data_IF_498036754090
#
_entry.id   IF_498036754090
#
_cell.length_a   1.000
_cell.length_b   1.000
_cell.length_c   1.000
_cell.angle_alpha   90.00
_cell.angle_beta   90.00
_cell.angle_gamma   90.00
#
_symmetry.space_group_name_H-M   'P 1'
#
loop_
_entity.id
_entity.type
_entity.pdbx_description
1 polymer ?
#
# COMPACT_ATOMS: atom_id res chain seq x y z
N UNK A 1 16.18 -2.04 -5.61
CA UNK A 1 15.52 -1.30 -4.81
C UNK A 1 15.07 -1.50 -3.89
N UNK A 2 14.41 -3.49 -4.16
CA UNK A 2 14.13 -3.78 -2.65
C UNK A 2 15.16 -3.64 -1.61
N UNK A 3 16.11 -3.91 -1.86
CA UNK A 3 16.91 -3.95 -0.53
C UNK A 3 17.35 -2.69 -0.10
N UNK A 4 17.69 -1.50 -1.06
CA UNK A 4 17.90 -0.05 -0.69
C UNK A 4 16.52 0.57 -0.77
N UNK A 5 15.37 0.47 -1.07
CA UNK A 5 14.18 0.68 0.12
C UNK A 5 13.83 0.33 1.42
N UNK A 6 14.37 -1.47 1.73
CA UNK A 6 14.39 -1.71 2.99
C UNK A 6 15.51 -1.00 3.60
N UNK A 7 16.88 -0.68 3.47
CA UNK A 7 17.61 -0.14 4.43
C UNK A 7 17.47 0.74 4.45
N UNK A 8 16.53 1.90 4.29
CA UNK A 8 16.14 3.49 4.37
C UNK A 8 14.59 2.96 5.37
N UNK A 9 13.91 2.06 5.22
CA UNK A 9 12.53 1.81 5.89
C UNK A 9 13.21 1.14 7.55
N UNK A 10 14.18 0.35 7.42
CA UNK A 10 14.69 -0.43 8.41
C UNK A 10 14.66 0.61 9.43
N UNK A 11 15.68 2.09 9.35
CA UNK A 11 16.16 2.91 10.19
C UNK A 11 15.20 2.89 11.15
N UNK A 12 15.80 3.20 11.95
CA UNK A 12 14.95 3.85 13.14
C UNK A 12 14.48 5.31 13.13
N UNK A 13 14.87 6.27 12.08
CA UNK A 13 14.94 7.46 11.82
C UNK A 13 14.42 7.84 10.36
N UNK A 14 13.39 6.45 9.72
CA UNK A 14 13.12 6.16 8.42
C UNK A 14 11.64 7.51 8.22
N UNK A 15 11.98 7.93 7.86
CA UNK A 15 10.92 9.25 6.70
C UNK A 15 10.41 9.26 5.54
N UNK A 16 9.24 9.99 5.48
CA UNK A 16 8.46 10.07 3.88
C UNK A 16 10.00 11.36 3.21
N UNK A 17 10.58 11.96 3.80
CA UNK A 17 11.76 13.03 3.38
C UNK A 17 13.11 11.47 2.41
N UNK A 18 13.32 11.09 3.70
CA UNK A 18 14.42 10.61 3.15
C UNK A 18 13.94 9.13 1.79
N UNK A 19 12.26 8.57 1.88
CA UNK A 19 12.41 8.15 0.80
C UNK A 19 12.17 8.93 -0.94
N UNK A 20 11.41 10.50 -0.73
CA UNK A 20 11.18 11.43 -1.53
C UNK A 20 12.51 11.37 -2.07
N UNK A 21 13.89 11.65 -1.16
CA UNK A 21 14.96 11.89 -1.89
C UNK A 21 15.63 10.40 -2.37
N UNK A 22 15.15 9.82 -1.93
CA UNK A 22 15.88 8.88 -3.04
C UNK A 22 15.50 8.62 -4.22
N UNK A 23 13.50 8.58 -4.61
CA UNK A 23 13.22 8.59 -5.78
C UNK A 23 13.65 9.37 -6.63
N UNK A 24 13.85 10.61 -5.87
CA UNK A 24 14.25 12.12 -6.61
C UNK A 24 15.59 11.24 -7.23
N UNK A 25 16.35 11.25 -6.47
CA UNK A 25 17.78 10.57 -7.02
C UNK A 25 17.72 9.51 -8.21
N UNK A 26 16.75 8.47 -8.26
CA UNK A 26 16.57 7.59 -9.58
C UNK A 26 15.81 8.91 -10.70
N UNK A 27 15.02 9.40 -10.04
CA UNK A 27 14.77 10.68 -11.41
C UNK A 27 14.53 11.92 -11.00
N UNK A 28 14.79 13.10 -10.99
CA UNK A 28 14.97 14.38 -10.78
C UNK A 28 13.34 14.51 -10.86
N UNK A 29 12.92 14.33 -12.43
CA UNK A 29 11.32 14.51 -12.72
C UNK A 29 10.28 13.56 -12.05
N UNK A 30 11.10 12.99 -10.95
CA UNK A 30 10.04 12.35 -9.69
C UNK A 30 8.75 13.30 -9.13
N UNK A 31 7.62 13.27 -9.64
CA UNK A 31 6.48 13.70 -8.86
C UNK A 31 6.39 13.24 -7.34
N UNK A 32 6.92 13.43 -6.78
CA UNK A 32 6.67 12.68 -5.50
C UNK A 32 6.54 14.24 -3.95
N UNK A 33 6.09 13.65 -3.15
CA UNK A 33 5.66 14.49 -1.89
C UNK A 33 5.53 13.96 -0.72
N UNK A 34 5.34 14.51 0.34
CA UNK A 34 5.72 13.85 1.64
C UNK A 34 4.93 15.00 2.55
N UNK A 35 3.91 15.09 3.42
CA UNK A 35 3.83 15.90 4.25
C UNK A 35 3.38 14.80 5.70
N UNK A 36 3.54 15.53 6.80
CA UNK A 36 3.16 14.81 8.52
C UNK A 36 1.56 14.60 8.29
N UNK A 37 0.45 13.60 8.27
CA UNK A 37 -0.60 13.24 8.57
C UNK A 37 -1.31 13.14 10.75
N UNK A 38 -1.18 14.45 11.16
CA UNK A 38 -1.67 14.26 12.29
C UNK A 38 -2.90 13.32 12.65
N UNK A 39 -2.86 12.36 13.59
CA UNK A 39 -3.89 12.13 14.73
C UNK A 39 -4.03 11.72 15.95
N UNK A 40 -4.88 11.50 16.09
CA UNK A 40 -5.14 10.91 17.62
C UNK A 40 -4.36 10.19 19.18
N UNK A 41 -3.31 9.67 17.82
CA UNK A 41 -2.47 9.04 18.76
C UNK A 41 -0.29 9.24 18.14
N UNK A 42 -0.87 10.67 17.77
CA UNK A 42 0.84 10.67 16.98
C UNK A 42 0.16 11.35 15.22
N UNK A 43 1.72 10.69 14.39
CA UNK A 43 1.31 11.52 12.83
C UNK A 43 2.09 10.43 12.39
N UNK A 44 2.27 10.06 10.79
CA UNK A 44 2.85 9.29 10.02
C UNK A 44 2.88 10.45 8.89
N UNK A 45 4.16 9.94 7.88
CA UNK A 45 4.80 10.92 7.13
C UNK A 45 3.77 10.06 5.79
N UNK A 46 2.96 10.74 5.20
CA UNK A 46 1.92 10.50 3.95
C UNK A 46 3.17 10.73 2.79
N UNK A 47 3.05 9.90 1.92
CA UNK A 47 3.96 9.37 0.75
C UNK A 47 3.34 9.47 -0.42
N UNK A 48 3.06 10.38 -1.88
CA UNK A 48 2.33 10.37 -2.77
C UNK A 48 3.28 10.37 -4.37
N UNK A 49 3.46 9.57 -5.11
CA UNK A 49 4.07 9.31 -6.17
C UNK A 49 3.29 9.94 -7.31
N UNK A 50 3.39 10.60 -7.90
CA UNK A 50 2.45 10.17 -9.82
C UNK A 50 3.93 9.78 -10.55
N UNK A 51 3.61 9.03 -11.37
CA UNK A 51 4.61 8.56 -12.25
C UNK A 51 3.87 8.61 -13.43
N UNK A 52 3.67 9.93 -14.37
CA UNK A 52 3.18 9.91 -15.54
C UNK A 52 3.20 8.85 -16.86
N UNK A 53 2.32 8.72 -17.44
CA UNK A 53 2.18 7.49 -18.64
C UNK A 53 2.42 8.62 -19.82
N UNK A 54 2.43 7.83 -20.86
CA UNK A 54 2.37 8.40 -22.31
C UNK A 54 1.38 9.08 -22.23
N UNK A 55 0.33 8.89 -22.69
CA UNK A 55 -1.13 9.26 -22.25
C UNK A 55 -2.07 9.35 -21.40
N UNK A 56 -1.23 9.35 -20.16
CA UNK A 56 -1.76 9.32 -18.82
C UNK A 56 -2.52 11.39 -18.81
N UNK A 57 -3.58 10.82 -17.80
CA UNK A 57 -4.86 11.60 -17.99
C UNK A 57 -3.84 13.21 -16.93
N UNK A 58 -2.42 13.16 -16.43
CA UNK A 58 -2.05 13.98 -16.17
C UNK A 58 -0.92 14.78 -17.19
N UNK A 59 -1.17 14.33 -18.29
CA UNK A 59 -0.60 14.78 -19.41
C UNK A 59 -2.17 15.46 -20.28
N UNK A 60 -3.14 14.98 -20.08
CA UNK A 60 -4.40 16.04 -20.88
C UNK A 60 -4.44 14.50 -22.16
N UNK A 61 -3.81 13.34 -21.69
CA UNK A 61 -4.35 12.05 -22.58
C UNK A 61 -5.70 11.26 -21.81
N UNK A 62 -5.96 10.24 -22.60
CA UNK A 62 -7.21 9.86 -22.05
C UNK A 62 -6.90 8.29 -21.72
N UNK A 63 -5.39 7.89 -21.22
CA UNK A 63 -5.46 6.01 -20.84
C UNK A 63 -5.28 6.63 -19.20
N UNK A 64 -6.25 5.51 -18.40
CA UNK A 64 -6.29 5.65 -17.32
C UNK A 64 -5.43 5.45 -16.52
N UNK A 65 -5.68 5.80 -14.90
CA UNK A 65 -4.92 5.81 -13.82
C UNK A 65 -4.70 4.82 -12.60
N UNK A 66 -3.70 4.04 -12.43
CA UNK A 66 -4.00 2.99 -11.91
C UNK A 66 -3.40 3.61 -10.46
N UNK A 67 -3.73 2.90 -9.31
CA UNK A 67 -3.30 3.47 -7.44
C UNK A 67 -2.91 2.09 -7.37
N UNK A 68 -1.64 1.99 -6.83
CA UNK A 68 -0.78 1.27 -5.57
C UNK A 68 -0.68 1.67 -4.54
N UNK A 69 -1.33 1.18 -3.64
CA UNK A 69 -1.29 1.48 -2.31
C UNK A 69 -0.63 0.60 -1.17
N UNK A 70 0.48 1.12 -0.59
CA UNK A 70 1.05 0.14 -0.02
C UNK A 70 0.65 0.07 1.87
N UNK A 71 -0.04 -0.58 2.67
CA UNK A 71 -0.55 -0.80 3.44
C UNK A 71 0.11 -1.83 4.48
N UNK A 72 1.04 -1.64 5.07
CA UNK A 72 0.27 -0.22 6.18
C UNK A 72 2.24 0.54 6.23
N UNK A 73 2.07 1.66 6.81
CA UNK A 73 3.41 2.32 7.07
C UNK A 73 3.96 2.18 8.35
N UNK A 74 3.79 1.18 9.02
CA UNK A 74 4.18 0.96 10.61
C UNK A 74 5.45 0.13 9.88
N UNK A 75 6.48 0.98 10.24
CA UNK A 75 8.29 0.17 10.10
C UNK A 75 8.51 0.06 11.97
N UNK A 76 8.18 0.35 12.64
CA UNK A 76 8.68 -0.03 14.10
C UNK A 76 7.73 0.00 15.38
N UNK A 77 7.36 -0.46 16.35
CA UNK A 77 6.55 -0.70 17.40
C UNK A 77 7.18 -0.19 18.59
N UNK A 78 7.50 1.04 18.56
CA UNK A 78 8.35 1.55 20.09
C UNK A 78 7.45 1.14 21.08
N UNK A 79 8.10 1.18 22.21
CA UNK A 79 9.67 0.81 22.55
C UNK A 79 9.75 -0.36 22.46
N UNK A 80 8.78 -0.93 21.96
CA UNK A 80 9.46 -2.96 21.93
C UNK A 80 10.17 -3.06 20.84
N UNK A 81 10.05 -2.16 19.69
CA UNK A 81 10.71 -2.76 18.76
C UNK A 81 11.12 -1.38 18.03
N UNK A 82 12.45 -2.16 17.33
CA UNK A 82 12.63 -0.44 16.07
C UNK A 82 12.90 -1.33 14.78
N UNK A 83 13.11 -0.55 13.77
CA UNK A 83 13.17 -1.02 12.54
C UNK A 83 12.36 -1.85 11.55
N UNK A 84 12.55 -2.48 10.23
CA UNK A 84 11.61 -2.93 9.67
C UNK A 84 10.57 -4.05 10.50
N UNK A 85 9.42 -4.39 10.45
CA UNK A 85 8.49 -5.02 11.22
C UNK A 85 7.50 -5.57 10.07
N UNK A 86 6.39 -6.67 10.67
CA UNK A 86 5.58 -7.31 9.44
C UNK A 86 4.74 -6.22 8.42
N UNK A 87 3.83 -5.39 9.50
CA UNK A 87 3.57 -4.07 8.62
C UNK A 87 4.09 -2.99 7.71
N UNK A 88 5.62 -2.89 7.32
CA UNK A 88 5.81 -2.21 6.27
C UNK A 88 6.28 -2.83 4.91
N UNK A 89 5.54 -4.44 4.81
CA UNK A 89 6.03 -4.89 3.54
C UNK A 89 4.68 -4.35 2.22
N UNK A 90 3.99 -4.08 2.90
CA UNK A 90 3.03 -2.93 1.42
C UNK A 90 3.57 -1.87 1.58
N UNK A 91 3.87 -1.36 2.12
CA UNK A 91 5.19 0.46 2.22
C UNK A 91 6.16 -0.30 0.93
N UNK A 92 7.01 -1.25 1.06
CA UNK A 92 7.82 -1.48 0.93
C UNK A 92 7.94 -1.84 -0.67
N UNK A 93 6.82 -2.83 -0.98
CA UNK A 93 6.46 -2.78 -2.39
C UNK A 93 5.76 -1.75 -2.79
N UNK A 94 5.10 -0.88 -2.50
CA UNK A 94 4.14 0.49 -3.04
C UNK A 94 5.91 1.19 -3.53
N UNK A 95 6.65 1.55 -2.31
CA UNK A 95 7.52 2.08 -2.97
C UNK A 95 8.75 1.57 -3.91
N UNK A 96 8.75 0.20 -3.81
CA UNK A 96 9.73 -0.57 -4.82
C UNK A 96 8.99 -0.54 -6.37
N UNK A 97 7.92 -0.85 -6.62
CA UNK A 97 6.94 -0.45 -7.57
C UNK A 97 7.68 0.66 -8.47
N UNK A 98 7.06 1.97 -7.59
CA UNK A 98 7.59 3.69 -7.65
C UNK A 98 8.94 3.46 -8.24
N UNK A 99 9.94 2.74 -7.16
CA UNK A 99 10.78 3.27 -8.16
C UNK A 99 11.35 2.31 -9.17
N UNK A 100 11.20 1.15 -9.47
CA UNK A 100 11.24 0.48 -10.72
C UNK A 100 11.09 1.06 -11.88
N UNK A 101 9.25 1.77 -11.52
CA UNK A 101 8.84 2.65 -12.86
C UNK A 101 9.55 3.86 -13.33
N UNK A 102 9.98 4.54 -12.55
CA UNK A 102 10.71 5.70 -12.13
C UNK A 102 12.32 5.08 -13.19
N UNK A 103 13.10 4.27 -12.65
CA UNK A 103 14.12 3.57 -13.45
C UNK A 103 13.74 3.60 -15.04
N UNK A 104 12.76 3.17 -15.15
CA UNK A 104 12.16 2.42 -16.36
C UNK A 104 11.65 3.61 -17.43
N UNK A 105 11.48 4.56 -16.41
CA UNK A 105 11.03 6.18 -17.49
C UNK A 105 12.42 7.28 -17.93
N UNK A 106 13.82 6.40 -16.90
CA UNK A 106 15.37 6.79 -17.31
C UNK A 106 15.57 6.25 -18.43
N UNK A 107 14.72 5.29 -19.01
CA UNK A 107 15.54 4.62 -20.35
C UNK A 107 14.32 4.55 -21.10
N UNK A 108 13.65 5.88 -20.80
CA UNK A 108 12.67 6.02 -22.26
C UNK A 108 11.66 5.08 -22.16
N UNK A 109 11.21 3.97 -21.40
CA UNK A 109 9.83 3.18 -21.03
C UNK A 109 9.29 3.47 -20.30
N UNK A 110 8.11 3.53 -21.00
CA UNK A 110 6.86 4.78 -20.54
C UNK A 110 5.46 4.02 -20.31
N UNK A 111 4.87 3.80 -19.67
CA UNK A 111 3.47 2.66 -19.53
C UNK A 111 2.63 3.78 -20.03
N UNK A 112 1.68 3.07 -20.47
CA UNK A 112 0.39 4.21 -21.72
C UNK A 112 -0.14 5.31 -20.49
N UNK A 113 -1.08 4.57 -19.35
CA UNK A 113 -1.60 5.90 -18.57
C UNK A 113 -0.73 5.84 -17.25
N UNK A 114 -0.90 7.12 -16.48
CA UNK A 114 -1.02 7.28 -15.28
C UNK A 114 -0.46 5.78 -14.52
N UNK A 115 0.68 6.20 -13.34
CA UNK A 115 0.35 5.20 -11.98
C UNK A 115 0.45 5.86 -10.70
N UNK A 116 -0.47 6.64 -10.11
CA UNK A 116 -0.39 6.96 -8.49
C UNK A 116 0.05 5.76 -7.75
N UNK A 117 1.32 6.11 -6.77
CA UNK A 117 1.37 5.26 -5.69
C UNK A 117 1.11 5.93 -4.23
N UNK A 118 0.46 4.97 -3.12
CA UNK A 118 0.66 6.07 -2.04
C UNK A 118 1.38 5.03 -1.14
N UNK A 119 1.92 5.46 0.18
CA UNK A 119 2.10 4.99 1.18
C UNK A 119 2.29 6.02 2.42
N UNK A 120 2.45 5.28 3.49
CA UNK A 120 2.95 6.22 4.81
C UNK A 120 4.25 5.24 5.21
N UNK A 121 4.92 6.35 5.97
CA UNK A 121 5.94 5.90 6.70
C UNK A 121 6.06 6.61 8.34
N UNK A 122 6.11 5.24 9.17
CA UNK A 122 5.66 5.51 10.64
C UNK A 122 6.79 4.56 11.27
N UNK A 123 7.86 4.99 11.56
CA UNK A 123 8.97 4.49 12.50
C UNK A 123 8.78 4.04 13.68
N UNK A 124 7.49 4.66 14.54
CA UNK A 124 7.78 5.26 16.00
C UNK A 124 6.05 4.76 16.02
N UNK A 125 5.27 3.63 15.49
CA UNK A 125 4.16 3.38 15.56
C UNK A 125 3.68 3.43 17.20
N UNK A 126 2.52 3.97 17.65
CA UNK A 126 2.61 3.48 18.91
C UNK A 126 2.01 1.75 19.32
N UNK A 127 1.85 1.01 20.21
CA UNK A 127 2.26 0.10 21.01
C UNK A 127 0.78 -0.09 21.93
N UNK A 128 0.16 -1.08 21.98
CA UNK A 128 -1.15 -1.34 22.79
C UNK A 128 -0.28 -2.66 23.46
N UNK A 129 -0.76 -3.20 24.67
CA UNK A 129 -0.59 -4.01 25.58
C UNK A 129 -1.14 -5.44 24.60
N UNK A 130 -0.37 -6.17 24.67
CA UNK A 130 -1.21 -7.35 24.38
C UNK A 130 0.09 -8.74 24.24
N UNK A 131 -0.46 -9.64 24.74
CA UNK A 131 0.27 -11.22 24.34
C UNK A 131 0.03 -11.78 23.04
N UNK A 132 1.15 -12.66 22.70
CA UNK A 132 2.58 -12.67 23.57
C UNK A 132 3.63 -11.77 23.25
N UNK A 133 2.91 -10.61 22.42
CA UNK A 133 4.07 -9.59 22.46
C UNK A 133 3.07 -8.04 21.95
N UNK A 134 3.45 -6.77 22.36
CA UNK A 134 2.67 -5.57 21.63
C UNK A 134 1.91 -5.55 20.50
N UNK A 135 1.29 -5.10 20.46
CA UNK A 135 0.24 -4.79 19.07
C UNK A 135 0.57 -3.27 18.63
N UNK A 136 1.04 -3.25 17.03
CA UNK A 136 1.30 -2.72 16.81
C UNK A 136 0.19 -1.35 16.65
N UNK A 137 -0.49 -0.26 17.01
CA UNK A 137 -1.62 0.64 16.37
C UNK A 137 -1.03 1.56 15.70
N UNK A 138 -2.20 2.15 15.17
CA UNK A 138 -1.71 3.29 13.87
C UNK A 138 -1.79 4.41 14.90
N UNK A 139 -1.04 5.42 14.66
CA UNK A 139 -1.41 6.69 14.91
C UNK A 139 -2.32 7.91 14.39
N UNK A 140 -2.66 7.01 13.38
CA UNK A 140 -4.16 8.13 12.68
C UNK A 140 -5.16 7.04 12.25
N UNK A 141 -5.82 7.93 12.06
CA UNK A 141 -7.14 6.66 11.91
C UNK A 141 -7.20 5.94 10.52
N UNK A 142 -7.86 4.58 10.14
CA UNK A 142 -7.74 4.88 8.81
C UNK A 142 -8.73 4.95 7.83
N UNK A 143 -9.45 5.86 8.31
CA UNK A 143 -10.51 6.55 6.93
C UNK A 143 -9.25 8.13 6.86
N UNK A 144 -8.57 8.45 7.75
CA UNK A 144 -7.73 9.59 7.14
C UNK A 144 -6.96 9.02 6.05
N UNK A 145 -6.13 8.18 6.37
CA UNK A 145 -5.16 7.62 5.61
C UNK A 145 -6.20 7.60 3.96
N UNK A 146 -7.01 6.56 3.98
CA UNK A 146 -7.94 6.50 2.91
C UNK A 146 -8.25 7.53 2.05
N UNK A 147 -8.32 8.60 2.65
CA UNK A 147 -8.79 10.31 1.68
C UNK A 147 -7.74 10.30 1.38
N UNK A 148 -6.35 10.25 2.24
CA UNK A 148 -5.07 11.06 1.61
C UNK A 148 -4.74 10.23 0.07
N UNK A 149 -5.05 8.59 0.53
CA UNK A 149 -4.57 8.00 -0.57
C UNK A 149 -5.32 7.58 -1.69
N UNK A 150 -6.47 8.03 -2.16
CA UNK A 150 -7.74 7.97 -3.04
C UNK A 150 -7.77 9.07 -3.30
N UNK A 151 -7.49 9.26 -4.98
CA UNK A 151 -8.05 10.41 -5.70
C UNK A 151 -9.77 10.13 -6.66
N UNK A 152 -10.15 10.91 -6.71
CA UNK A 152 -11.10 10.98 -7.87
C UNK A 152 -10.71 10.47 -9.30
N UNK A 153 -9.60 10.71 -9.70
CA UNK A 153 -8.83 10.11 -10.93
C UNK A 153 -8.74 8.83 -10.98
N UNK A 154 -8.38 8.28 -9.72
CA UNK A 154 -8.02 6.89 -10.13
C UNK A 154 -9.28 6.02 -11.20
N UNK A 155 -8.64 5.42 -12.10
CA UNK A 155 -9.92 4.12 -12.40
C UNK A 155 -9.74 2.64 -11.83
N UNK A 156 -8.70 2.49 -11.58
CA UNK A 156 -8.50 1.41 -10.16
C UNK A 156 -7.93 1.28 -9.37
N UNK A 157 -7.61 0.36 -8.52
CA UNK A 157 -6.81 0.33 -7.45
C UNK A 157 -6.16 -1.03 -6.97
N UNK A 158 -5.23 -1.17 -6.84
CA UNK A 158 -4.36 -2.32 -6.14
C UNK A 158 -3.97 -2.11 -4.71
N UNK A 159 -4.19 -2.95 -3.71
CA UNK A 159 -3.93 -2.10 -2.37
C UNK A 159 -2.75 -3.66 -1.92
N UNK A 160 -1.32 -3.37 -1.26
CA UNK A 160 -0.32 -4.62 -1.41
C UNK A 160 -0.69 -4.87 0.59
N UNK A 161 -0.81 -5.15 1.23
CA UNK A 161 -0.57 -5.47 2.72
C UNK A 161 -0.08 -6.88 2.99
N UNK A 162 0.69 -7.09 4.17
CA UNK A 162 0.92 -8.49 4.49
C UNK A 162 -0.58 -9.03 5.75
N UNK A 163 -0.72 -10.30 5.53
CA UNK A 163 -1.07 -10.94 6.76
C UNK A 163 -1.14 -12.07 7.23
N UNK A 164 -0.97 -12.39 8.67
CA UNK A 164 -1.11 -13.43 9.26
C UNK A 164 -2.41 -14.23 9.00
N UNK A 165 -1.58 -15.69 8.79
CA UNK A 165 -2.49 -17.13 8.39
C UNK A 165 -3.32 -16.90 9.74
N UNK A 166 -4.47 -17.44 9.24
CA UNK A 166 -5.64 -18.19 10.21
C UNK A 166 -6.38 -19.05 9.50
N UNK A 167 -7.54 -19.67 10.24
CA UNK A 167 -8.32 -20.78 10.11
C UNK A 167 -9.04 -20.66 8.77
N UNK A 168 -9.12 -19.56 7.75
CA UNK A 168 -9.69 -19.21 6.57
C UNK A 168 -8.92 -18.55 5.78
N UNK A 169 -7.91 -17.68 6.54
CA UNK A 169 -6.71 -17.28 5.37
C UNK A 169 -5.54 -18.03 5.90
N UNK A 170 -5.60 -19.23 4.85
CA UNK A 170 -4.80 -19.83 5.47
C UNK A 170 -3.13 -20.13 4.31
N UNK A 171 -3.33 -19.54 3.32
CA UNK A 171 -2.46 -19.55 2.17
C UNK A 171 -0.98 -18.78 2.82
N UNK A 172 0.09 -19.38 1.82
CA UNK A 172 1.30 -18.98 2.46
C UNK A 172 1.93 -18.61 0.91
N UNK A 173 2.06 -17.46 0.71
CA UNK A 173 2.46 -16.81 -0.65
C UNK A 173 1.81 -15.28 -1.07
N UNK A 174 1.51 -15.23 -2.14
CA UNK A 174 0.76 -14.47 -3.41
C UNK A 174 -0.84 -14.81 -3.03
N UNK A 175 -1.76 -13.84 -2.56
CA UNK A 175 -3.17 -14.16 -2.75
C UNK A 175 -3.68 -12.58 -3.15
N UNK A 176 -5.13 -12.69 -3.86
CA UNK A 176 -5.82 -11.81 -4.15
C UNK A 176 -7.04 -11.57 -3.34
N UNK A 177 -8.03 -10.56 -3.41
CA UNK A 177 -9.31 -10.58 -2.55
C UNK A 177 -10.00 -10.19 -4.16
N UNK A 178 -11.56 -10.52 -3.87
CA UNK A 178 -12.13 -10.43 -4.89
C UNK A 178 -12.25 -9.15 -4.89
N UNK A 179 -12.51 -8.04 -6.17
CA UNK A 179 -12.93 -7.04 -6.41
C UNK A 179 -13.46 -5.98 -5.47
N UNK A 180 -13.98 -5.11 -5.15
CA UNK A 180 -15.14 -4.12 -4.91
C UNK A 180 -14.80 -2.81 -4.67
N UNK A 181 -16.42 -2.75 -5.28
CA UNK A 181 -16.86 -1.10 -5.98
C UNK A 181 -18.14 -0.93 -5.38
N UNK A 182 -18.08 0.38 -4.78
CA UNK A 182 -19.39 1.13 -4.44
C UNK A 182 -19.93 -0.05 -3.77
N UNK A 183 -19.89 -0.85 -2.71
CA UNK A 183 -20.60 -1.80 -1.86
C UNK A 183 -20.88 -3.01 -2.69
N UNK A 184 -20.56 -3.02 -4.13
CA UNK A 184 -20.62 -4.81 -4.66
C UNK A 184 -19.34 -5.49 -4.60
N UNK A 185 -19.34 -6.53 -4.91
CA UNK A 185 -18.54 -7.50 -5.25
C UNK A 185 -18.28 -7.95 -6.62
N UNK A 186 -17.30 -7.48 -7.12
CA UNK A 186 -17.22 -8.04 -8.25
C UNK A 186 -16.18 -8.93 -8.38
N UNK A 187 -16.26 -9.86 -9.69
CA UNK A 187 -14.96 -10.56 -10.03
C UNK A 187 -13.63 -10.08 -10.30
N UNK A 188 -12.64 -11.27 -9.64
CA UNK A 188 -11.31 -11.08 -9.83
C UNK A 188 -11.43 -10.60 -11.13
N UNK A 189 -10.23 -9.64 -11.92
CA UNK A 189 -10.10 -9.40 -13.49
C UNK A 189 -8.89 -10.69 -13.72
N UNK A 190 -9.48 -11.32 -14.89
CA UNK A 190 -8.60 -12.56 -15.22
C UNK A 190 -7.12 -11.96 -15.59
N UNK A 191 -6.57 -10.61 -15.95
CA UNK A 191 -5.50 -10.20 -16.54
C UNK A 191 -4.84 -10.25 -15.39
N UNK A 192 -5.08 -9.80 -14.59
CA UNK A 192 -4.54 -10.18 -12.75
C UNK A 192 -4.34 -11.87 -12.10
N UNK A 193 -5.65 -12.24 -12.49
CA UNK A 193 -5.15 -13.55 -12.48
C UNK A 193 -4.30 -14.52 -12.92
N UNK A 194 -3.91 -14.48 -14.35
CA UNK A 194 -2.62 -13.82 -15.36
C UNK A 194 -1.18 -13.93 -15.06
N UNK A 195 -1.49 -12.25 -14.50
CA UNK A 195 -0.13 -11.98 -13.64
C UNK A 195 0.67 -12.44 -12.99
N UNK A 196 -0.65 -13.11 -11.83
CA UNK A 196 -0.42 -14.39 -10.62
C UNK A 196 0.39 -15.13 -11.04
N UNK A 197 -0.08 -16.02 -11.97
CA UNK A 197 -0.04 -17.19 -12.37
C UNK A 197 1.64 -16.91 -13.03
N UNK A 198 1.85 -16.12 -14.31
CA UNK A 198 2.77 -15.90 -14.58
C UNK A 198 4.32 -15.71 -14.07
N UNK A 199 4.01 -14.91 -12.89
CA UNK A 199 4.82 -14.27 -11.74
C UNK A 199 5.38 -15.32 -10.79
N UNK A 200 4.44 -16.24 -10.18
CA UNK A 200 5.09 -17.49 -9.56
C UNK A 200 4.69 -18.84 -10.11
N UNK A 201 4.51 -19.03 -11.19
CA UNK A 201 4.47 -20.36 -12.03
C UNK A 201 3.74 -21.29 -11.15
N UNK A 202 2.10 -20.80 -10.27
CA UNK A 202 1.44 -21.50 -9.61
C UNK A 202 -0.28 -21.04 -10.69
N UNK A 203 -1.59 -21.43 -9.66
CA UNK A 203 -2.87 -21.04 -9.87
C UNK A 203 -3.10 -19.87 -8.87
N UNK A 204 -3.28 -18.73 -9.62
CA UNK A 204 -3.46 -18.14 -8.44
C UNK A 204 -4.30 -18.57 -7.14
N UNK A 205 -4.49 -17.85 -6.69
CA UNK A 205 -4.93 -18.04 -4.75
C UNK A 205 -6.11 -16.71 -4.84
N UNK A 206 -7.55 -17.32 -4.89
CA UNK A 206 -8.29 -15.85 -4.62
C UNK A 206 -9.10 -15.98 -3.03
N UNK A 207 -8.44 -15.60 -1.96
CA UNK A 207 -9.23 -15.50 -0.60
C UNK A 207 -10.71 -15.36 -0.83
N UNK A 208 -11.78 -15.84 0.00
CA UNK A 208 -12.73 -15.57 0.11
C UNK A 208 -12.97 -14.06 1.10
N UNK A 209 -13.75 -13.08 0.93
CA UNK A 209 -13.72 -12.37 1.45
C UNK A 209 -14.78 -12.30 3.13
N UNK A 210 -13.86 -12.05 3.72
CA UNK A 210 -14.49 -12.40 5.11
C UNK A 210 -15.11 -11.01 6.25
N UNK A 211 -15.59 -11.53 7.42
CA UNK A 211 -15.62 -10.27 8.47
C UNK A 211 -14.46 -10.50 9.61
N UNK A 212 -13.72 -11.69 9.27
CA UNK A 212 -12.59 -11.42 10.39
C UNK A 212 -11.49 -10.88 9.61
N UNK A 213 -10.89 -10.08 10.05
CA UNK A 213 -9.49 -8.89 9.54
C UNK A 213 -8.58 -10.21 10.49
N UNK A 214 -7.24 -9.96 10.56
CA UNK A 214 -6.48 -10.95 11.12
C UNK A 214 -6.34 -10.16 12.39
N UNK A 215 -6.94 -9.29 12.71
CA UNK A 215 -6.76 -8.44 13.79
C UNK A 215 -8.20 -8.00 14.85
N UNK A 216 -8.85 -8.89 15.48
CA UNK A 216 -9.50 -8.82 16.06
C UNK A 216 -9.25 -7.82 17.08
N UNK A 217 -10.48 -6.60 17.00
CA UNK A 217 -10.49 -5.40 17.96
C UNK A 217 -10.77 -5.98 19.71
N UNK A 218 -10.94 -7.18 19.97
CA UNK A 218 -11.21 -7.55 20.96
C UNK A 218 -12.39 -7.33 21.83
N UNK A 219 -13.49 -6.72 20.59
CA UNK A 219 -14.98 -6.01 21.32
C UNK A 219 -16.02 -6.80 20.91
N UNK A 220 -15.15 -8.19 19.38
CA UNK A 220 -16.57 -8.70 18.31
C UNK A 220 -16.51 -7.77 17.30
N UNK A 221 -16.03 -6.52 16.66
CA UNK A 221 -16.03 -5.52 15.35
C UNK A 221 -15.20 -6.13 15.12
N UNK A 222 -15.12 -6.24 13.52
CA UNK A 222 -14.75 -6.63 12.67
C UNK A 222 -14.69 -5.72 11.35
N UNK A 223 -13.27 -5.09 10.91
CA UNK A 223 -13.28 -4.14 9.87
C UNK A 223 -13.58 -4.87 8.62
N UNK A 224 -13.88 -4.56 7.18
CA UNK A 224 -13.44 -4.62 5.74
C UNK A 224 -11.95 -4.68 5.98
N UNK A 225 -11.19 -5.66 5.25
CA UNK A 225 -9.86 -6.18 5.12
C UNK A 225 -9.01 -5.03 5.11
N UNK A 226 -8.27 -4.04 5.14
CA UNK A 226 -7.38 -2.99 5.06
C UNK A 226 -7.32 -2.63 3.83
N UNK A 227 -6.81 -3.66 3.04
CA UNK A 227 -6.72 -3.73 1.10
C UNK A 227 -8.14 -3.14 0.95
N UNK A 228 -9.46 -3.30 1.20
CA UNK A 228 -10.57 -2.97 0.66
C UNK A 228 -10.89 -1.81 1.42
N UNK A 229 -10.35 -1.46 2.37
CA UNK A 229 -11.30 -0.21 2.54
C UNK A 229 -10.90 0.95 1.94
N UNK A 230 -9.57 1.27 1.17
CA UNK A 230 -10.21 2.50 0.36
C UNK A 230 -11.41 2.69 -0.75
N UNK A 231 -11.76 1.55 -0.98
CA UNK A 231 -13.17 1.20 -1.67
C UNK A 231 -14.41 2.26 -0.27
N UNK A 232 -13.93 2.63 0.47
CA UNK A 232 -14.91 3.74 1.20
C UNK A 232 -14.97 4.77 0.30
N UNK A 233 -13.79 5.71 0.12
CA UNK A 233 -13.51 6.49 -0.09
C UNK A 233 -13.12 6.81 -1.73
N UNK A 234 -13.24 5.77 -2.60
CA UNK A 234 -13.04 6.15 -3.68
C UNK A 234 -14.17 5.07 -4.79
N UNK A 235 -14.71 5.77 -6.05
CA UNK A 235 -15.63 5.16 -6.71
C UNK A 235 -15.04 3.86 -7.39
N UNK A 236 -13.73 4.08 -7.58
CA UNK A 236 -13.14 3.46 -8.49
C UNK A 236 -13.09 1.93 -7.80
N UNK A 237 -12.88 0.93 -8.46
CA UNK A 237 -12.59 -0.91 -7.62
C UNK A 237 -11.14 -1.20 -7.49
N UNK A 238 -11.62 -1.75 -6.49
CA UNK A 238 -10.05 -2.18 -5.42
C UNK A 238 -10.49 -3.52 -5.00
N UNK A 239 -8.98 -3.73 -5.01
CA UNK A 239 -8.66 -5.69 -5.22
C UNK A 239 -7.42 -5.03 -4.69
#
# INVERSE_FOLDING_TARGET
ELIELFDILDSASASGSEVVEYLKAINPMCQAETYPLAGPNGHTDMVRILIPGKNGKSKGGSAGTIGILGRLGGLGARPDQTGFVSDGDGALTALAVAAKLLRMQTKGDFLEGDVFVSTHVCPDAPTVPHEPVPFMNSPVETWQVNKEEVTDDLDAVLVVDTTKGNRIINHRGFAISPTVCQGYILRVSEDLLDVMQMTTGKLPYVFALTQQDITPYGNGIFHLNSILQPATATKAPVA
#
